data_IF_747073050494
#
_entry.id   IF_747073050494
#
_cell.length_a   1.000
_cell.length_b   1.000
_cell.length_c   1.000
_cell.angle_alpha   90.00
_cell.angle_beta   90.00
_cell.angle_gamma   90.00
#
_symmetry.space_group_name_H-M   'P 1'
#
loop_
_entity.id
_entity.type
_entity.pdbx_description
1 polymer ?
#
# COMPACT_ATOMS: atom_id res chain seq x y z
N UNK A 1 -14.71 19.54 12.26
CA UNK A 1 -14.06 18.79 11.71
C UNK A 1 -12.99 19.66 10.91
N UNK A 2 -11.76 19.30 11.09
CA UNK A 2 -10.65 20.57 10.26
C UNK A 2 -10.49 19.20 9.01
N UNK A 3 -10.75 19.57 8.08
CA UNK A 3 -10.49 18.68 7.00
C UNK A 3 -8.95 18.72 6.28
N UNK A 4 -7.87 19.73 6.80
CA UNK A 4 -6.94 19.66 6.60
C UNK A 4 -6.12 19.25 7.39
N UNK A 5 -6.49 18.56 8.19
CA UNK A 5 -5.83 17.99 9.46
C UNK A 5 -4.73 17.07 9.22
N UNK A 6 -3.56 16.62 9.33
CA UNK A 6 -2.69 16.06 9.17
C UNK A 6 -2.26 15.37 10.34
N UNK A 7 -2.26 13.94 10.43
CA UNK A 7 -2.42 13.13 11.49
C UNK A 7 -0.41 12.71 11.57
N UNK A 8 -0.67 11.60 12.43
CA UNK A 8 0.50 11.73 12.21
C UNK A 8 -0.04 9.44 12.05
N UNK A 9 1.28 8.54 11.83
CA UNK A 9 0.68 7.09 11.51
C UNK A 9 0.28 6.42 12.50
N UNK A 10 0.72 6.94 13.86
CA UNK A 10 0.64 6.18 14.96
C UNK A 10 -0.85 6.58 15.47
N UNK A 11 -1.06 8.21 15.39
CA UNK A 11 -2.81 8.62 15.48
C UNK A 11 -3.87 7.32 14.81
N UNK A 12 -3.39 7.28 13.80
CA UNK A 12 -4.21 6.38 12.33
C UNK A 12 -4.47 4.91 12.93
N UNK A 13 -3.04 4.26 13.18
CA UNK A 13 -2.95 2.99 13.28
C UNK A 13 -3.34 2.52 14.86
N UNK A 14 -3.60 3.48 15.81
CA UNK A 14 -3.74 2.66 17.49
C UNK A 14 -5.07 3.00 17.26
N UNK A 15 -5.72 3.58 16.18
CA UNK A 15 -7.36 3.65 16.54
C UNK A 15 -8.17 2.69 15.19
N UNK A 16 -7.25 2.52 14.55
CA UNK A 16 -7.96 1.31 13.75
C UNK A 16 -7.16 -0.44 13.40
N UNK A 17 -7.51 -1.32 14.44
CA UNK A 17 -6.83 -2.76 14.58
C UNK A 17 -7.07 -2.97 13.59
N UNK A 18 -7.33 -3.06 12.17
CA UNK A 18 -7.48 -3.82 10.50
C UNK A 18 -7.78 -3.00 9.75
N UNK A 19 -6.45 -1.95 9.51
CA UNK A 19 -6.54 -1.24 8.35
C UNK A 19 -6.27 -2.53 6.73
N UNK A 20 -5.76 -3.36 7.37
CA UNK A 20 -6.11 -4.61 6.37
C UNK A 20 -4.72 -4.13 5.60
N UNK A 21 -4.83 -3.60 4.41
CA UNK A 21 -3.15 -3.69 3.65
C UNK A 21 -3.59 -2.04 3.44
N UNK A 22 -2.29 -1.45 3.32
CA UNK A 22 -1.93 0.60 3.64
C UNK A 22 -0.65 0.26 2.93
N UNK A 23 -0.90 1.81 2.19
CA UNK A 23 -0.01 2.54 1.22
C UNK A 23 0.24 3.78 1.91
N UNK A 24 1.61 4.20 2.42
CA UNK A 24 1.53 5.59 2.56
C UNK A 24 2.53 6.34 1.25
N UNK A 25 2.19 7.08 0.94
CA UNK A 25 3.36 7.82 -0.28
C UNK A 25 3.26 9.60 0.18
N UNK A 26 4.16 10.13 0.04
CA UNK A 26 4.21 11.98 0.04
C UNK A 26 6.30 12.05 0.09
N UNK A 27 6.30 13.08 0.43
CA UNK A 27 7.58 13.62 1.13
C UNK A 27 8.36 14.10 2.16
N UNK A 28 9.59 13.79 2.35
CA UNK A 28 10.08 14.45 3.55
C UNK A 28 9.76 15.95 3.96
N UNK A 29 10.19 16.31 5.16
CA UNK A 29 9.97 17.55 5.73
C UNK A 29 10.95 18.47 5.39
N UNK A 30 11.86 18.07 4.80
CA UNK A 30 13.12 18.44 4.03
C UNK A 30 12.78 19.06 2.85
N UNK A 31 11.76 18.14 2.24
CA UNK A 31 11.47 18.27 0.74
C UNK A 31 12.76 17.60 0.28
N UNK A 32 13.50 16.80 0.44
CA UNK A 32 14.84 15.80 -0.31
C UNK A 32 14.40 14.96 -0.99
N UNK A 33 13.48 14.18 0.20
CA UNK A 33 13.28 12.76 -0.25
C UNK A 33 11.80 12.06 -0.38
N UNK A 34 11.52 11.75 -1.53
CA UNK A 34 10.19 10.99 -1.75
C UNK A 34 10.33 9.65 -0.58
N UNK A 35 8.70 9.13 -0.36
CA UNK A 35 8.75 8.13 0.47
C UNK A 35 7.21 7.29 0.23
N UNK A 36 7.77 6.05 0.23
CA UNK A 36 7.04 5.06 0.17
C UNK A 36 6.76 4.32 0.83
N UNK A 37 5.66 3.67 1.71
CA UNK A 37 5.63 2.56 2.81
C UNK A 37 4.33 1.80 2.31
N UNK A 38 4.64 -0.01 2.30
CA UNK A 38 3.83 -0.47 2.31
C UNK A 38 3.60 -2.15 3.12
N UNK A 39 2.31 -2.17 4.19
CA UNK A 39 2.20 -3.03 4.89
C UNK A 39 1.39 -3.64 4.54
N UNK A 40 1.31 -5.04 5.09
CA UNK A 40 0.17 -6.07 4.92
C UNK A 40 -0.16 -6.51 6.41
N UNK A 41 -1.51 -6.82 6.68
CA UNK A 41 -2.14 -7.36 7.60
C UNK A 41 -2.93 -8.62 7.30
N UNK A 42 -3.22 -9.47 8.14
CA UNK A 42 -4.05 -11.21 8.12
C UNK A 42 -4.71 -11.28 9.09
N UNK A 43 -5.70 -11.57 8.97
CA UNK A 43 -6.75 -12.33 10.47
C UNK A 43 -6.71 -14.16 9.77
N UNK A 44 -6.53 -14.30 8.86
CA UNK A 44 -6.53 -15.94 8.63
C UNK A 44 -5.27 -16.65 8.42
N UNK A 45 -5.10 -18.34 9.05
CA UNK A 45 -4.01 -18.75 8.80
C UNK A 45 -3.22 -18.49 7.23
N UNK A 46 -4.19 -18.53 6.10
CA UNK A 46 -3.30 -18.31 4.87
C UNK A 46 -2.82 -16.88 4.74
N UNK A 47 -3.72 -16.19 4.90
CA UNK A 47 -3.61 -14.31 5.00
C UNK A 47 -1.86 -14.10 5.81
N UNK A 48 -2.05 -14.97 6.63
CA UNK A 48 -0.61 -14.67 7.92
C UNK A 48 0.63 -15.45 7.94
N UNK A 49 0.32 -16.45 6.32
CA UNK A 49 1.74 -17.37 5.83
C UNK A 49 2.27 -16.61 4.94
N UNK A 50 2.57 -15.33 4.96
CA UNK A 50 3.15 -14.17 4.30
C UNK A 50 4.70 -13.14 4.95
N UNK A 51 5.64 -13.37 4.09
CA UNK A 51 6.97 -12.51 4.27
C UNK A 51 7.26 -11.99 2.68
N UNK A 52 7.82 -10.39 3.12
CA UNK A 52 8.41 -9.44 2.24
C UNK A 52 9.59 -10.16 2.01
N UNK A 53 10.17 -10.40 0.35
CA UNK A 53 11.83 -10.61 0.29
C UNK A 53 12.04 -9.50 -0.92
N UNK A 54 13.22 -9.43 -0.66
CA UNK A 54 13.65 -8.23 -1.81
C UNK A 54 14.24 -8.31 -2.91
N UNK A 55 13.66 -7.93 -4.16
CA UNK A 55 14.23 -8.05 -5.67
C UNK A 55 14.67 -7.01 -6.12
N UNK A 56 15.39 -6.98 -6.85
CA UNK A 56 16.63 -6.30 -7.81
C UNK A 56 15.67 -4.68 -8.20
N UNK A 57 14.22 -5.01 -8.28
CA UNK A 57 13.03 -3.76 -8.59
C UNK A 57 12.13 -3.50 -7.77
N UNK A 58 12.33 -4.36 -6.54
CA UNK A 58 11.72 -3.60 -6.07
C UNK A 58 11.21 -4.98 -4.66
N UNK A 59 10.48 -5.61 -4.12
CA UNK A 59 9.70 -6.75 -3.31
C UNK A 59 8.70 -7.77 -3.81
N UNK A 60 8.93 -8.79 -3.50
CA UNK A 60 7.68 -9.56 -3.95
C UNK A 60 7.68 -10.36 -2.44
N UNK A 61 6.39 -10.68 -2.57
CA UNK A 61 5.59 -11.32 -1.47
C UNK A 61 5.91 -13.28 -1.69
N UNK A 62 6.49 -13.94 -0.13
CA UNK A 62 6.60 -15.55 -0.08
C UNK A 62 5.95 -15.99 0.80
N UNK A 63 5.02 -17.39 0.33
CA UNK A 63 4.89 -17.70 1.44
C UNK A 63 6.12 -18.21 3.01
N UNK A 64 5.65 -17.96 3.80
CA UNK A 64 6.74 -18.31 5.15
C UNK A 64 6.82 -20.21 5.19
N UNK A 65 5.69 -20.69 5.10
CA UNK A 65 5.67 -21.86 5.24
C UNK A 65 4.95 -22.68 3.85
N UNK A 66 5.78 -23.07 3.18
CA UNK A 66 4.97 -23.55 1.70
C UNK A 66 4.32 -24.63 1.98
N UNK A 67 4.06 -25.77 2.88
CA UNK A 67 3.01 -26.22 3.26
C UNK A 67 2.13 -26.03 3.83
N UNK A 68 1.59 -24.50 4.10
CA UNK A 68 0.40 -24.20 4.32
C UNK A 68 -0.31 -23.19 3.31
N UNK A 69 0.45 -23.15 1.99
CA UNK A 69 -0.24 -22.29 1.08
C UNK A 69 -1.03 -22.64 0.25
N UNK A 70 -2.38 -22.44 0.50
CA UNK A 70 -4.06 -23.07 -0.52
C UNK A 70 -3.81 -22.43 -1.72
N UNK A 71 -3.61 -21.07 -1.99
CA UNK A 71 -3.94 -20.13 -2.81
C UNK A 71 -2.37 -19.63 -3.26
N UNK A 72 -1.89 -19.97 -4.35
CA UNK A 72 -0.64 -19.33 -4.67
C UNK A 72 -1.09 -17.78 -5.25
N UNK A 73 -1.87 -17.54 -6.44
CA UNK A 73 -2.27 -16.55 -6.96
C UNK A 73 -3.06 -15.02 -6.35
N UNK A 74 -3.36 -15.39 -4.70
CA UNK A 74 -3.96 -14.40 -3.74
C UNK A 74 -2.62 -14.19 -2.73
N UNK A 75 -1.69 -15.53 -2.77
CA UNK A 75 -0.79 -14.72 -1.65
C UNK A 75 0.89 -14.06 -2.86
N UNK A 76 1.31 -14.86 -3.60
CA UNK A 76 2.38 -14.61 -4.36
C UNK A 76 2.34 -13.30 -5.47
N UNK A 77 2.39 -12.18 -5.10
CA UNK A 77 3.04 -11.17 -6.72
C UNK A 77 3.72 -9.96 -5.82
N UNK A 78 4.46 -9.06 -6.68
CA UNK A 78 4.80 -8.26 -6.46
C UNK A 78 4.24 -6.90 -6.05
N UNK A 79 4.17 -6.12 -4.42
CA UNK A 79 3.82 -5.45 -3.79
C UNK A 79 4.55 -3.99 -4.15
N UNK A 80 6.01 -4.00 -4.78
CA UNK A 80 6.42 -2.71 -5.16
C UNK A 80 7.16 -3.29 -5.98
N UNK A 81 7.07 -2.42 -7.27
CA UNK A 81 8.47 -2.89 -8.15
C UNK A 81 8.86 -1.45 -9.11
N UNK A 82 9.88 -1.34 -9.31
CA UNK A 82 9.95 0.31 -9.91
C UNK A 82 9.72 0.02 -11.62
N UNK A 83 9.43 1.39 -12.30
CA UNK A 83 9.53 1.65 -13.40
C UNK A 83 10.08 2.59 -14.34
N UNK A 84 10.13 2.47 -15.23
CA UNK A 84 11.04 3.95 -16.22
C UNK A 84 10.73 5.16 -15.69
N UNK A 85 8.66 5.18 -14.96
CA UNK A 85 9.06 6.92 -14.37
C UNK A 85 8.61 6.51 -13.05
N UNK A 86 9.04 5.65 -12.28
CA UNK A 86 8.73 6.10 -10.77
C UNK A 86 8.76 4.47 -10.20
N UNK A 87 7.77 4.34 -8.78
CA UNK A 87 7.83 3.09 -7.97
C UNK A 87 5.97 3.00 -7.86
N UNK A 88 6.17 1.56 -8.34
CA UNK A 88 4.53 1.33 -8.33
C UNK A 88 4.26 0.40 -6.67
N UNK A 89 3.52 0.70 -6.19
CA UNK A 89 3.06 0.11 -4.60
C UNK A 89 1.40 -0.53 -5.02
N UNK A 90 1.71 -1.82 -4.57
CA UNK A 90 -0.47 -2.30 -4.68
C UNK A 90 -0.44 -3.29 -3.82
N UNK A 91 -1.32 -4.20 -3.35
CA UNK A 91 -1.54 -4.79 -2.61
C UNK A 91 -2.17 -6.55 -3.10
N UNK A 92 -1.83 -6.68 -4.66
CA UNK A 92 -2.05 -7.27 -5.40
C UNK A 92 -1.37 -7.32 -6.63
N UNK A 93 -1.59 -8.55 -7.51
CA UNK A 93 -1.26 -8.55 -8.65
C UNK A 93 -1.34 -7.62 -9.94
N UNK A 94 -2.04 -6.55 -9.68
CA UNK A 94 -2.54 -5.69 -10.56
C UNK A 94 -1.13 -4.50 -10.76
N UNK A 95 0.41 -4.75 -9.67
CA UNK A 95 1.26 -4.17 -10.09
C UNK A 95 2.04 -4.91 -11.63
N UNK A 96 1.89 -5.94 -11.78
CA UNK A 96 2.29 -5.92 -13.28
C UNK A 96 1.24 -5.49 -14.02
N UNK A 97 0.10 -5.44 -13.98
CA UNK A 97 -0.78 -5.08 -15.01
C UNK A 97 0.30 -3.56 -15.10
N UNK A 98 0.08 -2.54 -14.09
CA UNK A 98 0.26 -0.92 -14.06
C UNK A 98 1.73 -1.17 -14.38
N UNK A 99 2.57 -2.11 -14.08
CA UNK A 99 3.99 -2.14 -15.19
C UNK A 99 3.99 -2.21 -16.37
N UNK A 100 3.42 -3.30 -16.99
CA UNK A 100 3.17 -3.60 -18.24
C UNK A 100 2.62 -2.03 -19.33
N UNK A 101 1.51 -1.87 -18.73
CA UNK A 101 1.00 -0.73 -19.34
C UNK A 101 1.92 0.49 -19.76
N UNK A 102 2.19 1.05 -18.33
CA UNK A 102 3.34 1.88 -18.23
C UNK A 102 4.86 1.66 -19.46
N UNK A 103 4.94 0.71 -19.39
CA UNK A 103 5.93 -0.42 -19.93
C UNK A 103 5.42 -0.01 -21.56
N UNK A 104 5.08 0.04 -21.93
CA UNK A 104 4.06 0.25 -23.30
C UNK A 104 3.67 2.28 -23.46
N UNK A 105 4.23 2.66 -22.60
CA UNK A 105 3.49 4.44 -22.73
C UNK A 105 2.43 4.18 -22.72
N UNK A 106 1.23 3.70 -22.41
CA UNK A 106 -0.55 3.53 -21.90
C UNK A 106 0.04 4.14 -20.47
N UNK A 107 -1.47 5.15 -20.09
CA UNK A 107 -1.47 5.02 -18.69
C UNK A 107 -1.57 4.26 -17.47
N UNK A 108 -1.54 4.99 -16.44
CA UNK A 108 -1.89 4.06 -15.31
C UNK A 108 -3.55 4.00 -15.10
N UNK A 109 -4.11 5.09 -15.27
CA UNK A 109 -5.67 4.56 -15.65
C UNK A 109 -5.86 3.78 -16.47
N UNK A 110 -5.51 3.93 -17.47
CA UNK A 110 -5.97 2.72 -18.45
C UNK A 110 -5.36 0.89 -17.96
N UNK A 111 -4.35 1.02 -17.17
CA UNK A 111 -4.47 -0.15 -16.52
C UNK A 111 -5.42 -0.50 -15.37
N UNK A 112 -5.31 -0.39 -14.66
CA UNK A 112 -6.30 -0.07 -13.54
C UNK A 112 -8.07 -0.24 -14.11
N UNK A 113 -8.46 0.39 -15.41
CA UNK A 113 -9.59 0.45 -15.63
C UNK A 113 -9.95 -1.31 -16.31
N UNK A 114 -8.83 -2.09 -16.64
CA UNK A 114 -8.78 -3.20 -16.83
C UNK A 114 -9.64 -4.57 -15.59
N UNK A 115 -8.96 -3.82 -14.45
CA UNK A 115 -8.99 -4.39 -13.34
C UNK A 115 -9.76 -3.80 -12.49
N UNK A 116 -10.56 -5.13 -11.10
CA UNK A 116 -11.48 -4.55 -10.38
C UNK A 116 -10.98 -5.00 -8.58
N UNK A 117 -11.72 -4.69 -7.64
CA UNK A 117 -11.42 -5.34 -6.53
C UNK A 117 -10.91 -7.50 -6.45
N UNK A 118 -10.71 -7.60 -5.31
CA UNK A 118 -10.54 -9.36 -5.55
C UNK A 118 -12.06 -10.34 -5.13
N UNK A 119 -12.38 -11.29 -6.08
CA UNK A 119 -13.05 -11.89 -5.81
C UNK A 119 -13.08 -12.88 -4.70
N UNK A 120 -13.23 -11.95 -3.79
CA UNK A 120 -13.40 -13.07 -1.98
C UNK A 120 -14.52 -12.78 -1.04
N UNK A 121 -15.37 -12.68 -2.18
CA UNK A 121 -17.04 -12.94 -1.46
C UNK A 121 -16.71 -13.53 0.30
N UNK A 122 -17.11 -12.77 0.98
CA UNK A 122 -18.26 -11.76 0.98
C UNK A 122 -17.72 -10.60 1.20
N UNK A 123 -15.70 -10.27 1.08
CA UNK A 123 -15.48 -8.96 1.60
C UNK A 123 -15.12 -8.39 0.53
N UNK A 124 -14.87 -8.93 -0.92
CA UNK A 124 -14.60 -7.97 -1.78
C UNK A 124 -13.78 -6.96 -1.92
N UNK A 125 -12.40 -7.49 -1.30
CA UNK A 125 -11.12 -6.88 -0.77
C UNK A 125 -10.65 -5.68 -1.65
N UNK A 126 -10.70 -4.35 -1.28
CA UNK A 126 -10.30 -3.56 -2.04
C UNK A 126 -8.77 -3.60 -2.76
N UNK A 127 -8.72 -3.40 -4.33
CA UNK A 127 -7.50 -3.40 -4.56
C UNK A 127 -6.64 -1.82 -4.40
N UNK A 128 -5.67 -1.33 -3.44
CA UNK A 128 -5.62 -0.21 -3.66
C UNK A 128 -3.82 0.08 -4.13
N UNK A 129 -3.42 1.20 -4.90
CA UNK A 129 -2.67 1.19 -5.75
C UNK A 129 -1.86 2.96 -5.67
N UNK A 130 -0.45 2.68 -5.42
CA UNK A 130 0.28 3.94 -5.47
C UNK A 130 1.12 4.14 -6.93
N UNK A 131 1.42 4.98 -7.46
CA UNK A 131 2.51 5.53 -8.05
C UNK A 131 3.11 6.87 -7.99
N UNK A 132 4.60 6.54 -7.61
CA UNK A 132 5.12 7.58 -7.12
C UNK A 132 6.02 7.89 -8.11
N UNK A 133 6.29 9.35 -8.73
CA UNK A 133 6.97 10.12 -9.75
C UNK A 133 8.25 9.68 -9.20
N UNK A 134 9.44 10.30 -10.30
CA UNK A 134 10.87 10.52 -9.60
C UNK A 134 10.81 12.20 -9.44
N UNK A 135 9.53 12.81 -9.62
CA UNK A 135 9.56 14.30 -9.04
C UNK A 135 8.86 14.46 -7.69
N UNK A 136 8.86 13.59 -7.20
CA UNK A 136 8.28 13.10 -5.86
C UNK A 136 6.65 13.32 -5.91
N UNK A 137 5.94 13.57 -6.81
CA UNK A 137 4.48 13.44 -6.57
C UNK A 137 3.91 12.13 -6.86
N UNK A 138 2.86 12.00 -6.83
CA UNK A 138 2.44 10.62 -6.67
C UNK A 138 0.59 10.91 -7.03
N UNK A 139 0.12 9.75 -7.43
CA UNK A 139 -0.85 9.23 -7.65
C UNK A 139 -1.18 7.79 -6.51
N UNK A 140 -2.63 7.81 -6.17
CA UNK A 140 -3.24 6.90 -5.09
C UNK A 140 -4.62 6.21 -6.06
N UNK A 141 -4.85 4.99 -5.93
CA UNK A 141 -6.00 4.71 -6.35
C UNK A 141 -6.56 3.79 -5.91
N UNK A 142 -8.04 3.50 -5.69
CA UNK A 142 -8.39 2.26 -5.02
C UNK A 142 -10.00 2.06 -5.59
N UNK A 143 -10.06 0.40 -5.98
CA UNK A 143 -11.05 -0.11 -6.55
C UNK A 143 -11.59 -0.88 -5.69
N UNK A 144 -12.76 -0.74 -5.86
CA UNK A 144 -13.89 -1.23 -4.30
C UNK A 144 -15.23 -1.63 -5.43
N UNK A 145 -15.68 -2.95 -4.69
CA UNK A 145 -17.08 -2.86 -4.87
C UNK A 145 -18.36 -1.72 -4.35
N UNK A 146 -19.29 -1.72 -5.84
CA UNK A 146 -20.18 -0.68 -5.64
C UNK A 146 -21.60 -0.87 -5.06
N UNK A 147 -21.70 -2.41 -4.79
CA UNK A 147 -22.81 -2.98 -3.84
C UNK A 147 -22.27 -4.16 -3.58
N UNK A 148 -23.21 -4.66 -2.44
CA UNK A 148 -23.20 -5.86 -1.71
C UNK A 148 -22.78 -7.21 -1.96
N UNK A 149 -22.90 -7.14 -3.53
CA UNK A 149 -23.50 -8.30 -4.50
C UNK A 149 -21.89 -8.80 -4.94
N UNK A 150 -20.83 -7.91 -5.27
CA UNK A 150 -19.87 -7.18 -6.22
C UNK A 150 -20.59 -7.60 -7.88
N UNK A 151 -21.55 -6.84 -8.04
CA UNK A 151 -21.61 -6.54 -9.19
C UNK A 151 -21.26 -5.65 -10.01
N UNK A 152 -20.71 -4.74 -9.64
CA UNK A 152 -19.61 -3.24 -9.99
C UNK A 152 -19.14 -2.92 -9.45
N UNK A 153 -17.31 -2.37 -10.16
CA UNK A 153 -16.58 -1.70 -9.35
C UNK A 153 -16.70 -0.05 -9.46
N UNK A 154 -16.55 0.17 -7.95
CA UNK A 154 -16.12 1.86 -8.29
C UNK A 154 -15.01 1.89 -8.56
N UNK A 155 -13.99 2.50 -8.81
CA UNK A 155 -12.77 2.97 -8.99
C UNK A 155 -12.72 4.59 -8.64
N UNK A 156 -11.21 4.96 -7.85
CA UNK A 156 -11.15 6.06 -7.30
C UNK A 156 -9.90 6.28 -7.10
N UNK A 157 -9.58 7.54 -7.96
CA UNK A 157 -8.08 7.98 -8.58
C UNK A 157 -8.28 9.47 -7.95
N UNK A 158 -6.57 9.35 -7.23
CA UNK A 158 -5.87 10.90 -6.32
C UNK A 158 -4.42 10.79 -6.86
N UNK A 159 -4.54 12.40 -7.22
CA UNK A 159 -3.16 12.98 -7.59
C UNK A 159 -2.69 14.16 -6.44
N UNK A 160 -1.68 14.01 -5.90
CA UNK A 160 -1.16 14.70 -5.36
C UNK A 160 0.54 15.17 -5.60
N UNK A 161 0.36 16.42 -5.86
CA UNK A 161 2.04 17.36 -5.96
C UNK A 161 3.17 16.67 -4.26
N UNK A 162 3.94 16.67 -4.84
CA UNK A 162 5.32 16.88 -3.75
C UNK A 162 5.23 17.88 -2.96
N UNK A 163 4.56 17.69 -1.60
CA UNK A 163 4.46 18.35 -0.79
C UNK A 163 5.36 18.41 0.65
N UNK A 164 6.40 19.11 1.24
CA UNK A 164 7.39 19.02 2.06
C UNK A 164 6.34 18.61 3.04
N UNK A 165 6.94 17.38 4.07
CA UNK A 165 6.31 17.04 5.65
C UNK A 165 4.72 16.50 5.48
N UNK A 166 4.45 16.72 3.66
CA UNK A 166 3.02 15.35 3.40
C UNK A 166 2.71 14.59 2.95
N UNK A 167 2.53 13.92 3.16
CA UNK A 167 2.01 12.87 2.90
C UNK A 167 0.32 11.79 2.84
N UNK A 168 -0.05 10.89 1.95
CA UNK A 168 -1.64 10.51 2.55
C UNK A 168 -1.48 9.14 2.57
N UNK A 169 -2.43 8.54 2.94
CA UNK A 169 -2.89 7.50 3.65
C UNK A 169 -3.50 6.36 2.69
N UNK A 170 -3.60 5.61 2.59
CA UNK A 170 -4.77 4.82 2.00
C UNK A 170 -4.57 3.46 2.21
N UNK A 171 -5.94 2.87 2.79
CA UNK A 171 -5.88 1.20 2.99
C UNK A 171 -7.17 0.94 2.54
N UNK A 172 -6.92 -0.74 3.32
CA UNK A 172 -8.72 -1.40 2.54
C UNK A 172 -9.70 -1.50 2.98
N UNK A 173 -9.70 -1.22 4.25
CA UNK A 173 -10.53 -1.03 5.67
C UNK A 173 -10.77 -0.28 6.21
N UNK A 174 -11.19 0.00 6.89
CA UNK A 174 -12.17 1.46 7.83
C UNK A 174 -11.61 0.56 9.31
N UNK A 175 -12.41 -0.44 9.52
CA UNK A 175 -11.85 -1.12 10.87
C UNK A 175 -12.43 -2.72 10.46
N UNK A 176 -12.18 -3.50 12.02
CA UNK A 176 -12.47 -4.97 11.85
C UNK A 176 -13.73 -5.17 11.82
N UNK A 177 -13.97 -6.41 11.30
CA UNK A 177 -15.47 -6.41 10.97
C UNK A 177 -15.64 -8.38 10.98
N UNK A 178 -17.04 -8.67 11.55
CA UNK A 178 -17.59 -9.99 11.23
C UNK A 178 -18.65 -9.89 10.57
N UNK A 179 -19.68 -10.47 9.89
CA UNK A 179 -18.55 -11.41 9.02
C UNK A 179 -18.06 -10.76 7.78
N UNK A 180 -18.49 -9.63 7.23
CA UNK A 180 -17.57 -8.56 6.61
C UNK A 180 -16.70 -7.21 7.19
N UNK A 181 -16.15 -6.91 6.61
CA UNK A 181 -14.98 -6.07 6.85
C UNK A 181 -15.29 -5.18 6.15
N UNK A 182 -15.82 -3.48 6.76
CA UNK A 182 -15.72 -2.50 5.94
C UNK A 182 -14.94 -1.64 5.21
N UNK A 183 -15.23 -1.87 4.14
CA UNK A 183 -14.38 -1.10 3.42
C UNK A 183 -13.98 0.50 3.46
N UNK A 184 -12.90 1.02 3.32
CA UNK A 184 -12.45 2.26 3.08
C UNK A 184 -13.49 3.00 2.42
N UNK A 185 -13.63 4.29 3.35
CA UNK A 185 -14.09 5.27 2.99
C UNK A 185 -13.67 6.79 2.84
N UNK A 186 -14.01 7.98 1.55
CA UNK A 186 -13.62 9.02 1.59
C UNK A 186 -12.07 9.15 0.70
N UNK A 187 -11.44 9.63 1.11
CA UNK A 187 -10.31 10.52 0.62
C UNK A 187 -8.98 10.10 1.03
N UNK A 188 -7.69 9.39 0.84
CA UNK A 188 -6.44 9.20 1.71
C UNK A 188 -6.19 10.10 2.53
N UNK A 189 -6.42 9.51 3.76
CA UNK A 189 -5.97 10.45 5.04
C UNK A 189 -4.49 11.20 4.90
N UNK A 190 -4.54 12.47 5.39
CA UNK A 190 -3.28 13.12 5.53
C UNK A 190 -2.56 12.84 6.46
N UNK A 191 -0.80 12.64 6.05
CA UNK A 191 0.33 12.08 7.10
C UNK A 191 1.25 13.01 7.35
N UNK A 192 1.83 13.06 7.99
CA UNK A 192 3.23 13.56 8.45
C UNK A 192 3.92 12.89 7.94
N UNK A 193 5.01 13.02 7.24
CA UNK A 193 6.31 12.23 6.46
C UNK A 193 7.73 12.87 7.39
N UNK A 194 8.46 12.10 7.94
CA UNK A 194 9.33 12.35 8.74
C UNK A 194 10.64 12.45 8.56
N UNK A 195 11.44 13.19 8.11
CA UNK A 195 12.88 12.70 7.27
C UNK A 195 13.99 11.26 7.89
N UNK A 196 13.54 10.94 9.06
CA UNK A 196 14.25 9.79 9.54
C UNK A 196 13.64 8.52 9.16
N UNK A 197 14.00 7.68 8.01
CA UNK A 197 13.55 6.21 7.49
C UNK A 197 13.29 5.00 9.10
N UNK A 198 14.40 5.37 9.73
CA UNK A 198 14.22 4.06 10.82
C UNK A 198 13.08 4.64 12.14
N UNK A 199 12.88 5.89 12.02
CA UNK A 199 11.62 6.42 13.72
C UNK A 199 10.41 5.94 12.57
N UNK A 200 10.16 6.27 11.13
CA UNK A 200 8.91 6.10 10.57
C UNK A 200 8.78 4.49 10.23
N UNK A 201 9.91 3.81 10.09
CA UNK A 201 9.51 2.65 10.38
C UNK A 201 9.42 1.57 11.64
N UNK A 202 9.98 2.44 12.51
CA UNK A 202 9.80 2.07 13.86
C UNK A 202 8.07 2.48 14.02
N UNK A 203 7.56 3.85 13.59
CA UNK A 203 6.43 4.38 14.21
C UNK A 203 4.60 3.30 13.33
N UNK A 204 5.17 2.84 12.14
CA UNK A 204 4.43 2.13 11.45
C UNK A 204 4.11 0.75 12.18
N UNK A 205 5.56 -0.11 12.16
CA UNK A 205 5.65 -1.20 12.99
C UNK A 205 4.98 -1.58 14.41
N UNK A 206 5.71 -0.43 15.24
CA UNK A 206 4.95 -0.53 16.13
C UNK A 206 3.26 -0.71 16.97
N UNK A 207 2.74 0.62 16.08
CA UNK A 207 1.15 1.10 16.33
C UNK A 207 0.72 0.33 15.33
N UNK A 208 0.97 -0.64 14.39
CA UNK A 208 0.21 -1.79 13.38
C UNK A 208 -0.26 -3.13 14.61
N UNK A 209 -1.44 -3.11 14.34
CA UNK A 209 -1.89 -4.22 15.75
C UNK A 209 -1.10 -5.68 15.68
N UNK A 210 -0.65 -6.19 17.12
CA UNK A 210 0.04 -7.09 17.32
C UNK A 210 0.03 -8.77 16.86
N UNK A 211 -1.57 -8.76 16.99
CA UNK A 211 -2.18 -9.74 16.42
C UNK A 211 -2.01 -9.99 14.94
N UNK A 212 -2.00 -9.10 14.43
CA UNK A 212 -2.79 -9.21 12.58
C UNK A 212 -1.50 -8.59 11.76
N UNK A 213 -1.07 -7.30 12.60
CA UNK A 213 0.54 -7.29 11.74
C UNK A 213 1.54 -8.37 11.14
N UNK A 214 1.73 -8.33 9.68
CA UNK A 214 2.76 -9.16 8.68
C UNK A 214 3.72 -8.81 8.37
N UNK A 215 3.93 -8.15 7.35
CA UNK A 215 5.28 -7.29 7.06
C UNK A 215 5.15 -5.74 6.64
N UNK A 216 6.34 -5.25 6.83
CA UNK A 216 6.11 -4.11 6.46
C UNK A 216 7.25 -3.92 5.68
N UNK A 217 7.18 -2.63 4.50
CA UNK A 217 8.33 -2.15 3.83
C UNK A 217 8.04 -1.04 3.62
N UNK A 218 9.26 0.04 3.92
CA UNK A 218 9.53 1.61 3.11
C UNK A 218 10.44 1.85 2.81
N UNK A 219 10.35 2.94 2.14
CA UNK A 219 11.66 3.12 0.92
C UNK A 219 11.85 4.82 1.08
N UNK A 220 12.51 5.18 0.92
CA UNK A 220 12.85 6.87 0.78
C UNK A 220 13.79 6.71 -0.20
N UNK A 221 13.46 7.78 -1.23
CA UNK A 221 14.16 7.76 -2.53
C UNK A 221 14.87 9.47 -2.02
N UNK A 222 16.32 9.65 -2.32
CA UNK A 222 16.62 11.63 -2.61
C UNK A 222 16.27 11.88 -3.96
N UNK A 223 15.12 12.80 -3.98
CA UNK A 223 15.05 13.45 -5.49
C UNK A 223 15.46 13.94 -6.17
N UNK A 224 17.42 14.29 -5.65
CA UNK A 224 18.19 14.90 -6.32
C UNK A 224 19.09 13.87 -7.65
N UNK A 225 19.74 12.66 -6.67
CA UNK A 225 20.34 11.61 -6.67
C UNK A 225 19.89 10.38 -7.68
N UNK A 226 18.49 10.31 -6.81
CA UNK A 226 17.68 9.03 -6.93
C UNK A 226 18.15 7.75 -6.61
N UNK A 227 19.20 8.19 -5.62
CA UNK A 227 19.70 6.79 -4.77
C UNK A 227 18.40 6.46 -3.51
N UNK A 228 18.24 5.20 -3.31
CA UNK A 228 17.19 4.89 -2.59
C UNK A 228 17.80 3.80 -1.06
N UNK A 229 17.04 4.18 0.00
CA UNK A 229 17.49 3.59 1.27
C UNK A 229 15.74 2.82 1.32
N UNK A 230 16.04 1.65 2.27
CA UNK A 230 15.22 0.29 2.30
C UNK A 230 14.79 -0.35 3.53
N UNK A 231 13.65 -0.45 3.89
CA UNK A 231 13.64 -1.32 5.29
C UNK A 231 12.03 -2.72 4.96
N UNK A 232 12.59 -3.75 5.44
CA UNK A 232 11.83 -4.62 5.00
C UNK A 232 12.09 -5.43 6.87
N UNK A 233 10.53 -5.52 7.16
CA UNK A 233 10.19 -6.24 8.53
C UNK A 233 9.15 -7.22 8.02
N UNK A 234 9.55 -8.85 8.67
CA UNK A 234 8.95 -9.96 8.64
C UNK A 234 8.95 -9.76 10.30
N UNK A 235 7.08 -10.36 10.35
CA UNK A 235 6.59 -10.86 11.70
C UNK A 235 7.60 -12.46 11.97
N UNK A 236 7.50 -13.35 10.42
CA UNK A 236 8.11 -14.45 10.80
C UNK A 236 9.34 -14.79 9.88
N UNK A 237 10.53 -14.41 10.63
CA UNK A 237 11.52 -14.22 10.13
C UNK A 237 12.79 -15.75 11.00
#
# INVERSE_FOLDING_TARGET
MNVYEVNTMKDLLSNNVYPGRGIVMGVTEDGKKSVAAYFIMGRSVNSRNRVFTGEPDGIRTEAHDPSLMVDPHLIIYHPVRECGCGLIVTNGDQTDTIWEYLSRGESWEAALRTRQFEDDKPNWTPRISGLQAKDGSYKMSILKAADPDGNACARFFYEYPATPGLGHFLHTYVCDGNPVIPTFQGEPERVKIPCCIDAFTDELWENLNEANKISLYVRYTDLESGESEERIINKHE
#
